data_IF_382699920906
#
_entry.id   IF_382699920906
#
_cell.length_a   1.000
_cell.length_b   1.000
_cell.length_c   1.000
_cell.angle_alpha   90.00
_cell.angle_beta   90.00
_cell.angle_gamma   90.00
#
_symmetry.space_group_name_H-M   'P 1'
#
loop_
_entity.id
_entity.type
_entity.pdbx_description
1 polymer ?
#
# COMPACT_ATOMS: atom_id res chain seq x y z
N UNK A 1 24.99 -30.92 -46.49
CA UNK A 1 23.95 -31.07 -45.15
C UNK A 1 24.43 -30.08 -44.45
N UNK A 2 23.74 -28.74 -44.59
CA UNK A 2 24.07 -27.95 -43.89
C UNK A 2 23.36 -27.67 -42.74
N UNK A 3 23.78 -27.87 -41.26
CA UNK A 3 22.84 -27.35 -40.15
C UNK A 3 22.39 -25.97 -39.88
N UNK A 4 21.57 -25.48 -39.67
CA UNK A 4 20.97 -24.55 -39.49
C UNK A 4 21.04 -24.40 -37.77
N UNK A 5 21.66 -23.23 -37.48
CA UNK A 5 22.00 -22.91 -35.91
C UNK A 5 20.43 -22.06 -35.73
N UNK A 6 19.79 -22.55 -34.51
CA UNK A 6 18.83 -21.61 -34.04
C UNK A 6 18.84 -20.23 -33.52
N UNK A 7 19.07 -19.25 -33.83
CA UNK A 7 19.06 -18.30 -33.43
C UNK A 7 18.32 -17.84 -32.32
N UNK A 8 18.36 -18.03 -30.84
CA UNK A 8 18.00 -17.62 -29.77
C UNK A 8 17.73 -16.01 -29.83
N UNK A 9 17.00 -15.60 -30.13
CA UNK A 9 16.44 -13.96 -29.56
C UNK A 9 16.00 -13.96 -28.17
N UNK A 10 17.48 -13.82 -27.13
CA UNK A 10 17.06 -13.19 -26.07
C UNK A 10 16.33 -11.64 -26.08
N UNK A 11 15.15 -11.68 -26.10
CA UNK A 11 14.66 -10.41 -25.63
C UNK A 11 13.84 -10.50 -24.54
N UNK A 12 14.40 -9.61 -23.38
CA UNK A 12 13.75 -9.74 -22.24
C UNK A 12 12.86 -9.37 -21.95
N UNK A 13 11.64 -10.25 -21.62
CA UNK A 13 10.26 -10.40 -21.60
C UNK A 13 10.00 -8.72 -21.06
N UNK A 14 8.70 -8.90 -21.21
CA UNK A 14 7.36 -7.24 -20.66
C UNK A 14 7.78 -7.28 -18.87
N UNK A 15 7.49 -8.56 -18.39
CA UNK A 15 7.62 -9.05 -17.13
C UNK A 15 8.99 -8.83 -16.73
N UNK A 16 10.22 -9.16 -17.23
CA UNK A 16 11.59 -9.00 -16.85
C UNK A 16 11.95 -7.47 -16.91
N UNK A 17 11.25 -6.62 -17.80
CA UNK A 17 11.49 -5.38 -17.66
C UNK A 17 11.01 -4.32 -16.62
N UNK A 18 9.63 -4.85 -16.56
CA UNK A 18 9.04 -4.46 -15.17
C UNK A 18 9.43 -4.92 -13.97
N UNK A 19 10.19 -6.00 -13.57
CA UNK A 19 10.78 -6.54 -12.32
C UNK A 19 12.23 -5.50 -12.31
N UNK A 20 12.94 -5.36 -13.58
CA UNK A 20 14.12 -4.22 -13.55
C UNK A 20 13.68 -2.87 -12.91
N UNK A 21 12.72 -2.40 -13.32
CA UNK A 21 12.52 -0.83 -13.31
C UNK A 21 12.27 -1.25 -11.66
N UNK A 22 11.07 -2.17 -11.65
CA UNK A 22 10.72 -2.17 -9.81
C UNK A 22 12.05 -2.02 -8.93
N UNK A 23 12.91 -2.54 -9.15
CA UNK A 23 14.17 -2.58 -8.57
C UNK A 23 15.03 -1.70 -8.64
N UNK A 24 15.25 -1.14 -9.86
CA UNK A 24 15.67 -0.16 -9.67
C UNK A 24 15.16 1.30 -9.35
N UNK A 25 13.45 1.02 -9.03
CA UNK A 25 12.98 2.55 -8.14
C UNK A 25 13.20 2.21 -6.78
N UNK A 26 13.16 0.79 -6.47
CA UNK A 26 13.53 0.48 -4.95
C UNK A 26 14.52 1.16 -4.55
N UNK A 27 15.68 0.63 -5.28
CA UNK A 27 17.40 1.42 -5.30
C UNK A 27 17.12 3.09 -4.97
N UNK A 28 16.38 3.60 -5.64
CA UNK A 28 16.83 4.86 -5.57
C UNK A 28 16.11 5.09 -4.49
N UNK A 29 14.90 5.06 -3.59
CA UNK A 29 13.96 4.70 -2.73
C UNK A 29 15.25 4.66 -1.08
N UNK A 30 16.08 3.54 -1.24
CA UNK A 30 17.19 3.30 -0.34
C UNK A 30 18.27 4.13 -0.63
N UNK A 31 18.80 4.53 -1.67
CA UNK A 31 19.48 5.81 -1.81
C UNK A 31 18.85 7.09 -1.16
N UNK A 32 18.03 7.73 -1.57
CA UNK A 32 17.13 8.89 -1.03
C UNK A 32 17.10 8.82 0.43
N UNK A 33 16.22 7.69 1.08
CA UNK A 33 16.53 7.12 2.20
C UNK A 33 17.90 7.41 3.19
N UNK A 34 18.99 7.36 2.56
CA UNK A 34 20.32 6.88 3.14
C UNK A 34 20.59 8.56 3.37
N UNK A 35 20.47 9.25 2.25
CA UNK A 35 20.41 10.16 1.83
C UNK A 35 19.59 11.46 2.86
N UNK A 36 18.35 10.94 3.63
CA UNK A 36 17.67 11.62 3.99
C UNK A 36 18.37 11.49 5.93
N UNK A 37 18.29 10.44 6.38
CA UNK A 37 19.00 10.06 7.17
C UNK A 37 20.51 10.72 7.75
N UNK A 38 21.18 10.98 6.80
CA UNK A 38 22.75 11.50 6.40
C UNK A 38 22.48 12.87 7.20
N UNK A 39 21.86 13.63 6.44
CA UNK A 39 21.46 15.21 6.33
C UNK A 39 20.92 15.60 7.33
N UNK A 40 19.88 14.42 8.45
CA UNK A 40 19.01 15.39 9.18
C UNK A 40 19.16 14.32 10.65
N UNK A 41 20.15 14.23 11.09
CA UNK A 41 20.47 13.33 12.55
C UNK A 41 19.63 13.60 13.82
N UNK A 42 18.66 14.70 13.68
CA UNK A 42 17.71 15.18 14.89
C UNK A 42 16.40 14.54 14.09
N UNK A 43 16.18 13.93 13.44
CA UNK A 43 15.18 12.98 12.85
C UNK A 43 15.22 11.43 13.00
N UNK A 44 16.43 10.96 13.41
CA UNK A 44 16.78 9.96 13.79
C UNK A 44 15.95 8.39 14.28
N UNK A 45 15.21 9.49 15.64
CA UNK A 45 13.83 8.63 16.14
C UNK A 45 12.46 8.40 15.43
N UNK A 46 12.38 9.82 14.72
CA UNK A 46 11.65 10.01 13.61
C UNK A 46 10.67 9.07 12.50
N UNK A 47 12.36 8.77 11.63
CA UNK A 47 12.78 7.69 11.14
C UNK A 47 12.89 6.62 11.13
N UNK A 48 12.87 6.08 13.03
CA UNK A 48 13.09 4.59 13.28
C UNK A 48 11.85 4.31 13.80
N UNK A 49 10.65 5.37 14.05
CA UNK A 49 9.11 5.15 14.10
C UNK A 49 8.60 5.02 12.61
N UNK A 50 9.45 4.84 11.21
CA UNK A 50 9.04 5.25 10.03
C UNK A 50 9.13 3.23 9.44
N UNK A 51 9.57 2.49 10.50
CA UNK A 51 10.24 1.19 9.53
C UNK A 51 8.76 0.30 9.63
N UNK A 52 8.64 -0.38 8.97
CA UNK A 52 8.14 -1.88 8.62
C UNK A 52 9.06 -2.78 8.19
N UNK A 53 8.95 -3.92 9.15
CA UNK A 53 9.81 -5.03 9.16
C UNK A 53 11.08 -4.31 9.19
N UNK A 54 11.50 -3.67 9.45
CA UNK A 54 13.10 -3.09 9.49
C UNK A 54 13.61 -2.16 8.60
N UNK A 55 12.41 -1.85 7.41
CA UNK A 55 12.30 -1.17 6.10
C UNK A 55 11.83 -0.16 6.45
N UNK A 56 11.96 1.01 5.82
CA UNK A 56 11.60 2.46 5.48
C UNK A 56 10.14 2.10 4.65
N UNK A 57 9.13 2.71 5.46
CA UNK A 57 7.45 2.04 5.41
C UNK A 57 7.41 2.46 3.61
N UNK A 58 7.95 3.51 2.88
CA UNK A 58 7.76 3.84 1.85
C UNK A 58 8.27 2.20 0.68
N UNK A 59 8.94 1.65 1.38
CA UNK A 59 9.40 0.16 0.27
C UNK A 59 8.71 -0.20 -0.23
N UNK A 60 7.45 -0.15 0.95
CA UNK A 60 6.50 -1.49 0.72
C UNK A 60 5.55 -1.33 -0.37
N UNK A 61 5.28 -0.02 -0.24
CA UNK A 61 4.16 0.22 -1.68
C UNK A 61 4.70 -0.50 -2.64
N UNK A 62 5.51 -0.39 -3.28
CA UNK A 62 5.60 -1.31 -4.84
C UNK A 62 5.36 -2.83 -4.65
N UNK A 63 5.99 -2.91 -3.14
CA UNK A 63 5.66 -4.76 -2.45
C UNK A 63 4.62 -4.80 -2.79
N UNK A 64 3.60 -4.35 -1.69
CA UNK A 64 2.13 -4.63 -1.87
C UNK A 64 1.54 -4.63 -3.52
N UNK A 65 1.99 -3.73 -4.37
CA UNK A 65 1.11 -3.48 -5.31
C UNK A 65 1.65 -4.70 -6.61
N UNK A 66 3.23 -5.25 -6.28
CA UNK A 66 3.67 -6.67 -6.71
C UNK A 66 2.46 -8.03 -6.14
N UNK A 67 2.40 -7.78 -4.88
CA UNK A 67 1.69 -8.92 -4.15
C UNK A 67 -0.05 -8.66 -4.72
N UNK A 68 -0.98 -7.93 -5.00
CA UNK A 68 -1.79 -7.56 -5.16
C UNK A 68 -1.54 -8.51 -7.13
N UNK A 69 -0.97 -7.90 -7.75
CA UNK A 69 -0.43 -8.69 -9.18
C UNK A 69 -1.01 -10.06 -9.30
N UNK A 70 0.18 -10.75 -8.26
CA UNK A 70 0.08 -12.49 -8.14
C UNK A 70 -0.92 -12.76 -7.19
N UNK A 71 -2.37 -11.88 -6.73
CA UNK A 71 -3.16 -12.52 -6.01
C UNK A 71 -3.14 -13.17 -5.09
N UNK A 72 -1.99 -12.38 -3.63
CA UNK A 72 -1.59 -12.75 -2.84
C UNK A 72 -1.92 -11.92 -1.75
N UNK A 73 -3.86 -11.81 -2.17
CA UNK A 73 -4.23 -10.62 -1.33
C UNK A 73 -4.12 -10.43 0.30
N UNK A 74 -3.87 -11.52 0.80
CA UNK A 74 -4.66 -11.34 2.37
C UNK A 74 -2.86 -11.01 2.65
N UNK A 75 -2.18 -11.53 2.06
CA UNK A 75 -0.77 -11.10 2.72
C UNK A 75 -0.36 -9.30 2.52
N UNK A 76 -0.79 -8.95 1.29
CA UNK A 76 -1.10 -7.71 0.75
C UNK A 76 -1.74 -6.77 1.45
N UNK A 77 -2.78 -7.68 2.24
CA UNK A 77 -3.59 -6.61 3.53
C UNK A 77 -2.97 -6.84 5.11
N UNK A 78 -2.19 -7.76 5.06
CA UNK A 78 -1.62 -7.93 6.70
C UNK A 78 -0.50 -6.70 6.17
N UNK A 79 0.58 -6.76 4.99
CA UNK A 79 1.22 -5.76 5.41
C UNK A 79 1.27 -4.20 4.98
N UNK A 80 -0.08 -4.25 4.14
CA UNK A 80 -0.44 -2.81 4.33
C UNK A 80 -1.10 -2.41 5.56
N UNK A 81 -1.87 -3.19 6.27
CA UNK A 81 -1.92 -2.40 7.76
C UNK A 81 -0.65 -2.36 8.16
N UNK A 82 -0.10 -2.95 8.74
CA UNK A 82 1.21 -2.38 9.42
C UNK A 82 1.55 -1.31 8.68
N UNK A 83 1.89 -1.02 7.78
CA UNK A 83 2.06 0.81 7.30
C UNK A 83 1.22 1.26 7.21
N UNK A 84 -0.27 1.08 7.50
CA UNK A 84 -1.57 1.55 8.21
C UNK A 84 -0.88 2.33 9.79
N UNK A 85 -0.17 1.44 10.36
CA UNK A 85 0.03 1.42 11.70
C UNK A 85 1.05 2.07 11.95
N UNK A 86 2.01 2.34 11.45
CA UNK A 86 3.30 3.10 10.84
C UNK A 86 2.91 4.05 10.77
N UNK A 87 2.26 4.59 9.82
CA UNK A 87 2.10 6.05 9.10
C UNK A 87 0.93 6.78 10.30
N UNK A 88 0.19 6.29 10.86
CA UNK A 88 -0.69 6.64 12.29
C UNK A 88 -0.05 7.01 12.80
N UNK A 89 0.82 6.42 13.32
CA UNK A 89 2.21 6.42 14.77
C UNK A 89 3.00 8.15 14.21
N UNK A 90 3.63 7.88 13.47
CA UNK A 90 4.24 8.86 12.67
C UNK A 90 3.15 9.88 12.73
N UNK A 91 2.54 10.40 13.32
CA UNK A 91 2.22 11.58 13.19
C UNK A 91 2.89 12.62 12.65
N UNK A 92 2.42 13.33 11.50
CA UNK A 92 2.56 14.87 10.89
C UNK A 92 4.19 14.64 9.43
N UNK A 93 3.75 13.72 9.16
CA UNK A 93 3.78 13.71 7.21
C UNK A 93 3.03 13.67 6.29
N UNK A 94 2.42 14.42 6.61
CA UNK A 94 1.21 14.76 5.64
C UNK A 94 1.08 16.29 5.54
N UNK A 95 0.84 17.46 4.81
CA UNK A 95 1.01 18.55 4.45
C UNK A 95 -0.39 19.48 5.37
N UNK A 96 -0.90 18.44 6.02
CA UNK A 96 -1.99 19.50 6.99
C UNK A 96 -1.28 18.62 8.46
N UNK A 97 -0.37 17.75 8.25
CA UNK A 97 -0.18 17.41 9.96
C UNK A 97 -1.11 15.75 10.25
N UNK A 98 -1.75 15.28 9.23
CA UNK A 98 -2.57 14.47 9.18
C UNK A 98 -1.39 12.86 8.63
N UNK A 99 -1.81 12.01 8.90
CA UNK A 99 -1.09 10.97 8.25
C UNK A 99 -1.40 10.65 7.04
N UNK A 100 -0.40 10.17 6.24
CA UNK A 100 -0.26 9.91 4.81
C UNK A 100 -1.70 8.92 4.66
N UNK A 101 -2.45 9.16 3.76
CA UNK A 101 -3.66 8.59 3.81
C UNK A 101 -3.67 7.54 2.66
N UNK A 102 -2.53 7.47 1.84
CA UNK A 102 -1.97 6.41 0.83
C UNK A 102 -2.20 5.10 1.37
N UNK A 103 -2.16 4.71 2.55
CA UNK A 103 -1.62 3.21 3.24
C UNK A 103 -3.27 3.10 3.22
N UNK A 104 -4.15 3.76 3.76
CA UNK A 104 -5.01 3.70 4.14
C UNK A 104 -6.23 3.10 3.03
N UNK A 105 -6.17 4.38 1.85
CA UNK A 105 -6.52 3.80 0.57
C UNK A 105 -5.91 2.80 -0.25
N UNK A 106 -4.83 1.72 0.20
CA UNK A 106 -4.48 0.93 -0.32
C UNK A 106 -4.63 -0.02 0.18
N UNK A 107 -5.30 -0.45 1.27
CA UNK A 107 -5.62 -1.45 2.53
C UNK A 107 -6.92 -1.55 2.18
N UNK A 108 -7.59 -0.48 2.27
CA UNK A 108 -9.11 -0.40 1.82
C UNK A 108 -9.56 -1.09 0.38
N UNK A 109 -8.48 -0.57 -0.41
CA UNK A 109 -8.96 -1.21 -1.86
C UNK A 109 -8.10 -2.87 -1.72
N UNK A 110 -7.74 -3.44 -0.86
CA UNK A 110 -7.18 -5.02 -0.87
C UNK A 110 -8.59 -5.36 -0.16
N UNK A 111 -9.00 -4.37 0.97
CA UNK A 111 -10.40 -5.59 1.82
C UNK A 111 -11.31 -5.65 0.71
N UNK A 112 -11.36 -4.68 -0.37
CA UNK A 112 -12.49 -4.66 -1.24
C UNK A 112 -12.34 -6.12 -2.21
N UNK A 113 -11.19 -6.13 -2.84
CA UNK A 113 -10.62 -7.11 -3.47
C UNK A 113 -11.06 -8.64 -3.17
N UNK A 114 -10.93 -8.42 -1.65
CA UNK A 114 -10.97 -9.35 -0.92
C UNK A 114 -12.55 -10.00 0.07
N UNK A 115 -12.99 -9.16 -0.86
CA UNK A 115 -15.04 -8.54 0.00
C UNK A 115 -15.41 -8.72 1.06
N UNK A 116 -13.93 -7.89 1.66
CA UNK A 116 -14.07 -8.22 3.41
C UNK A 116 -14.72 -6.32 3.47
N UNK A 117 -15.79 -6.53 3.06
CA UNK A 117 -16.14 -4.92 3.01
C UNK A 117 -16.64 -4.33 4.58
N UNK A 118 -16.92 -4.87 5.54
CA UNK A 118 -16.92 -4.79 7.20
C UNK A 118 -15.09 -3.65 7.36
N UNK A 119 -14.40 -4.82 6.87
CA UNK A 119 -13.43 -4.75 7.46
C UNK A 119 -12.39 -2.73 6.02
N UNK A 120 -12.89 -2.97 5.13
CA UNK A 120 -12.73 -1.75 4.21
C UNK A 120 -13.46 -0.52 4.82
N UNK A 121 -14.83 -0.96 5.49
CA UNK A 121 -15.71 0.48 6.63
C UNK A 121 -14.70 0.32 7.59
N UNK A 122 -14.15 -0.47 8.45
CA UNK A 122 -13.30 -0.24 10.23
C UNK A 122 -12.25 0.39 9.60
N UNK A 123 -11.21 0.45 8.32
CA UNK A 123 -9.92 1.31 8.05
C UNK A 123 -10.03 2.62 7.50
N UNK A 124 -11.13 2.67 6.99
CA UNK A 124 -11.80 4.14 6.60
C UNK A 124 -12.15 4.71 7.55
N UNK A 125 -13.19 4.40 8.38
CA UNK A 125 -13.42 4.82 9.75
C UNK A 125 -12.61 4.87 10.75
N UNK A 126 -11.72 4.64 10.69
CA UNK A 126 -10.36 4.27 11.62
C UNK A 126 -9.32 5.49 11.52
N UNK A 127 -9.25 5.91 9.99
CA UNK A 127 -8.74 6.77 9.40
C UNK A 127 -9.36 8.36 9.81
N UNK A 128 -10.82 7.87 9.44
CA UNK A 128 -11.57 9.66 9.94
C UNK A 128 -11.60 9.55 11.36
N UNK A 129 -11.44 8.92 11.99
CA UNK A 129 -11.34 9.46 13.77
C UNK A 129 -9.91 9.86 14.18
N UNK A 130 -9.07 9.90 13.23
CA UNK A 130 -7.39 10.16 13.52
C UNK A 130 -7.12 12.29 12.90
N UNK A 131 -7.65 12.01 11.64
CA UNK A 131 -7.56 13.33 10.66
C UNK A 131 -8.45 14.28 11.33
N UNK A 132 -7.71 15.92 11.30
CA UNK A 132 -8.64 17.13 11.64
C UNK A 132 -9.75 17.09 10.86
N UNK A 133 -9.97 17.23 9.03
CA UNK A 133 -10.97 17.09 8.68
C UNK A 133 -11.06 16.14 7.50
N UNK A 134 -12.03 15.20 8.15
CA UNK A 134 -12.60 14.23 7.06
C UNK A 134 -13.48 14.54 5.43
N UNK A 135 -14.12 15.33 6.07
CA UNK A 135 -14.66 15.95 4.58
C UNK A 135 -13.40 16.22 3.37
N UNK A 136 -12.04 16.59 3.94
CA UNK A 136 -11.17 17.04 2.68
C UNK A 136 -10.48 15.63 2.01
N UNK A 137 -11.57 14.91 2.52
CA UNK A 137 -10.98 13.47 2.19
C UNK A 137 -11.96 12.52 0.89
N UNK A 138 -12.95 13.30 -0.26
CA UNK A 138 -13.71 13.47 -0.85
C UNK A 138 -13.78 11.84 -1.49
N UNK A 139 -12.39 11.30 -1.98
CA UNK A 139 -11.99 9.73 -2.20
C UNK A 139 -12.33 8.99 -1.26
N UNK A 140 -12.18 9.17 -0.33
CA UNK A 140 -12.14 7.88 1.16
C UNK A 140 -13.90 7.94 1.89
N UNK A 141 -13.93 9.38 1.48
CA UNK A 141 -15.73 9.94 1.61
C UNK A 141 -17.06 8.66 0.71
N UNK A 142 -16.69 8.80 -0.61
CA UNK A 142 -17.48 8.37 -1.57
C UNK A 142 -17.05 6.83 -0.77
N UNK A 143 -15.71 6.19 -1.49
CA UNK A 143 -15.61 4.69 -1.00
C UNK A 143 -16.30 4.16 0.37
N UNK A 144 -15.99 4.76 1.76
CA UNK A 144 -16.56 4.69 2.51
C UNK A 144 -18.44 4.29 2.65
N UNK A 145 -19.07 5.28 1.72
CA UNK A 145 -20.62 5.08 1.32
C UNK A 145 -20.81 3.80 0.73
N UNK A 146 -19.70 3.69 -0.43
CA UNK A 146 -20.77 2.53 -1.09
C UNK A 146 -20.07 1.25 0.10
N UNK A 147 -18.76 1.28 0.75
CA UNK A 147 -18.31 0.00 1.11
C UNK A 147 -19.21 -0.58 2.34
N UNK A 148 -19.95 0.66 3.04
CA UNK A 148 -21.42 0.70 3.94
C UNK A 148 -22.55 -0.29 3.18
N UNK A 149 -22.69 -0.07 2.19
CA UNK A 149 -23.99 -0.23 1.69
C UNK A 149 -23.63 -2.09 0.86
N UNK A 150 -22.27 -2.50 0.41
CA UNK A 150 -21.72 -3.56 -0.06
C UNK A 150 -21.81 -4.28 1.32
N UNK A 151 -21.40 -3.93 2.79
CA UNK A 151 -20.99 -4.50 3.84
C UNK A 151 -22.72 -4.90 4.40
N UNK A 152 -23.77 -3.87 4.30
CA UNK A 152 -25.35 -4.18 4.85
C UNK A 152 -25.76 -5.27 3.99
N UNK A 153 -25.60 -4.87 2.23
CA UNK A 153 -26.05 -6.05 1.47
C UNK A 153 -25.39 -7.48 1.84
N UNK A 154 -23.53 -7.60 1.98
CA UNK A 154 -23.58 -8.93 2.12
C UNK A 154 -24.35 -9.39 3.48
N UNK A 155 -24.76 -8.82 4.72
CA UNK A 155 -25.05 -9.24 5.65
C UNK A 155 -26.75 -9.71 5.34
N UNK A 156 -27.28 -8.99 4.40
CA UNK A 156 -28.72 -9.64 4.49
C UNK A 156 -28.92 -10.62 2.89
N UNK A 157 -27.80 -10.83 2.49
CA UNK A 157 -27.62 -12.51 1.77
C UNK A 157 -27.39 -13.50 2.36
N UNK A 158 -26.89 -13.00 3.81
CA UNK A 158 -26.28 -14.22 5.32
C UNK A 158 -27.36 -14.72 5.56
N UNK A 159 -28.56 -13.85 6.17
CA UNK A 159 -29.46 -14.43 6.75
C UNK A 159 -30.95 -14.67 5.59
N UNK A 160 -30.76 -14.88 4.39
CA UNK A 160 -31.47 -15.28 3.52
C UNK A 160 -31.75 -16.79 3.94
N UNK A 161 -32.74 -17.67 4.14
CA UNK A 161 -32.86 -19.34 4.16
C UNK A 161 -33.03 -19.79 2.81
#
# INVERSE_FOLDING_TARGET
>A
MAEIEPLLRVGTTRAERTAAREDAHQAQVRESFASITQNSPWRAEELEQQLVRGEWIFYWSPVIDQMKREGRLVEALELALECVDCAERSLRIGPNGDPPRGWTEKAAVIARKLKRYDFEVEIIERYFAIVADPSAYEGLTHRLGVARRLAASAVGDTIRP
#
